data_IF_880602421526
#
_entry.id   IF_880602421526
#
_cell.length_a   1.000
_cell.length_b   1.000
_cell.length_c   1.000
_cell.angle_alpha   90.00
_cell.angle_beta   90.00
_cell.angle_gamma   90.00
#
_symmetry.space_group_name_H-M   'P 1'
#
loop_
_entity.id
_entity.type
_entity.pdbx_description
1 polymer ?
#
# COMPACT_ATOMS: atom_id res chain seq x y z
N UNK A 1 6.00 4.29 22.45
CA UNK A 1 4.41 4.29 21.72
C UNK A 1 4.40 4.17 20.31
N UNK A 2 3.32 2.88 20.00
CA UNK A 2 3.27 2.38 18.87
C UNK A 2 2.78 3.92 17.73
N UNK A 3 3.22 4.01 16.96
CA UNK A 3 1.90 5.00 15.95
C UNK A 3 0.80 4.47 15.25
N UNK A 4 0.52 4.81 14.46
CA UNK A 4 -0.56 4.12 13.01
C UNK A 4 0.01 3.68 12.30
N UNK A 5 -0.50 2.03 11.96
CA UNK A 5 -0.40 0.98 11.45
C UNK A 5 -0.85 0.93 9.88
N UNK A 6 -0.19 0.99 9.03
CA UNK A 6 -0.95 1.11 7.51
C UNK A 6 -0.56 -0.15 6.61
N UNK A 7 -1.23 -1.01 5.80
CA UNK A 7 -0.91 -1.14 4.63
C UNK A 7 -1.28 0.30 3.26
N UNK A 8 -0.55 0.03 2.68
CA UNK A 8 -0.31 0.97 1.77
C UNK A 8 -0.35 0.29 0.14
N UNK A 9 -1.54 0.68 -0.82
CA UNK A 9 -1.53 0.15 -2.10
C UNK A 9 -0.92 0.96 -2.88
N UNK A 10 -0.36 0.26 -4.15
CA UNK A 10 0.04 0.91 -5.38
C UNK A 10 0.23 2.65 -5.59
N UNK A 11 -1.09 2.90 -5.80
CA UNK A 11 -1.61 4.05 -6.63
C UNK A 11 -0.86 5.27 -5.44
N UNK A 12 -1.02 4.83 -4.15
CA UNK A 12 -0.42 5.97 -3.25
C UNK A 12 0.82 6.50 -3.38
N UNK A 13 1.82 5.32 -3.56
CA UNK A 13 3.12 5.43 -4.57
C UNK A 13 2.92 6.03 -5.85
N UNK A 14 2.31 5.36 -6.54
CA UNK A 14 2.62 6.02 -7.87
C UNK A 14 1.71 7.68 -7.86
N UNK A 15 0.69 7.98 -7.32
CA UNK A 15 0.47 9.13 -6.90
C UNK A 15 1.55 10.25 -6.67
N UNK A 16 2.39 9.85 -6.46
CA UNK A 16 3.77 10.64 -5.42
C UNK A 16 4.71 10.36 -6.96
N UNK A 17 5.26 9.50 -7.07
CA UNK A 17 5.85 9.47 -8.43
C UNK A 17 5.96 9.80 -9.57
N UNK A 18 4.44 10.29 -9.92
CA UNK A 18 3.95 10.67 -11.26
C UNK A 18 3.34 12.15 -11.09
N UNK A 19 3.77 12.39 -9.89
CA UNK A 19 2.94 13.93 -9.52
C UNK A 19 1.47 14.27 -9.59
N UNK A 20 0.71 13.17 -9.81
CA UNK A 20 -0.88 13.40 -9.91
C UNK A 20 -0.88 14.66 -9.12
N UNK A 21 -1.91 15.73 -9.67
CA UNK A 21 -2.37 16.56 -9.13
C UNK A 21 -3.15 16.74 -7.85
N UNK A 22 -4.03 15.79 -8.01
CA UNK A 22 -4.94 15.56 -7.19
C UNK A 22 -4.68 15.08 -5.64
N UNK A 23 -3.96 13.69 -5.72
CA UNK A 23 -3.48 13.05 -5.03
C UNK A 23 -2.32 13.18 -4.15
N UNK A 24 -1.16 14.29 -4.74
CA UNK A 24 0.16 14.50 -4.78
C UNK A 24 0.58 14.63 -3.70
N UNK A 25 -0.33 15.71 -3.00
CA UNK A 25 0.15 16.15 -1.62
C UNK A 25 -0.30 15.54 -0.22
N UNK A 26 -1.24 14.84 -0.17
CA UNK A 26 -2.06 13.49 0.99
C UNK A 26 -0.59 12.66 0.70
N UNK A 27 -0.79 12.10 -0.32
CA UNK A 27 -0.37 11.13 -0.82
C UNK A 27 1.15 11.18 0.12
N UNK A 28 2.01 12.54 -0.70
CA UNK A 28 3.13 12.61 0.13
C UNK A 28 3.85 12.86 1.07
N UNK A 29 2.50 13.08 1.97
CA UNK A 29 2.40 13.64 3.19
C UNK A 29 2.43 12.40 4.18
N UNK A 30 1.30 11.45 3.92
CA UNK A 30 1.80 10.27 3.93
C UNK A 30 3.01 9.34 3.63
N UNK A 31 3.30 9.24 2.84
CA UNK A 31 4.51 8.57 2.79
C UNK A 31 5.65 9.33 3.34
N UNK A 32 5.93 10.72 3.59
CA UNK A 32 6.76 11.12 4.39
C UNK A 32 6.31 11.01 5.81
N UNK A 33 5.22 10.41 6.53
CA UNK A 33 5.19 9.99 7.35
C UNK A 33 5.81 9.09 7.96
N UNK A 34 5.97 7.96 7.21
CA UNK A 34 6.40 6.63 6.97
C UNK A 34 7.98 6.78 7.12
N UNK A 35 8.45 8.02 6.29
CA UNK A 35 9.59 8.33 6.89
C UNK A 35 10.27 8.65 7.79
N UNK A 36 9.17 9.33 8.25
CA UNK A 36 9.61 10.03 10.30
C UNK A 36 9.58 9.06 11.41
N UNK A 37 8.84 8.26 10.73
CA UNK A 37 8.11 6.81 11.58
C UNK A 37 7.11 7.30 12.66
N UNK A 38 6.63 8.58 11.84
CA UNK A 38 4.97 8.63 12.80
C UNK A 38 3.93 7.50 12.33
N UNK A 39 4.02 7.23 11.10
CA UNK A 39 3.31 6.14 10.38
C UNK A 39 4.38 4.66 10.53
N UNK A 40 3.96 3.29 10.54
CA UNK A 40 4.39 2.18 10.11
C UNK A 40 3.74 1.74 9.11
N UNK A 41 4.78 1.50 8.02
CA UNK A 41 3.75 1.05 6.89
C UNK A 41 4.36 -0.51 6.52
N UNK A 42 2.74 -1.57 6.34
CA UNK A 42 2.91 -2.54 5.37
C UNK A 42 3.37 -2.14 4.08
N UNK A 43 3.96 -3.48 3.47
CA UNK A 43 3.81 -3.17 1.98
C UNK A 43 3.89 -4.40 1.43
N UNK A 44 2.42 -5.02 0.68
CA UNK A 44 2.75 -6.18 -0.05
C UNK A 44 3.85 -6.38 -1.24
N UNK A 45 4.07 -7.49 -1.15
CA UNK A 45 5.70 -8.12 -2.15
C UNK A 45 4.60 -7.56 -3.72
N UNK A 46 3.49 -7.81 -3.72
CA UNK A 46 2.90 -7.01 -4.77
C UNK A 46 2.62 -6.17 -5.26
N UNK A 47 2.41 -5.13 -4.53
CA UNK A 47 3.05 -3.65 -4.45
C UNK A 47 4.11 -3.19 -5.19
N UNK A 48 5.04 -3.42 -4.14
CA UNK A 48 6.49 -3.43 -5.24
C UNK A 48 6.40 -4.26 -6.72
N UNK A 49 6.42 -5.26 -6.72
CA UNK A 49 6.22 -5.70 -8.11
C UNK A 49 5.36 -4.72 -9.20
N UNK A 50 4.12 -4.27 -8.82
CA UNK A 50 3.55 -3.11 -9.92
C UNK A 50 4.40 -1.92 -9.68
N UNK A 51 4.92 -1.62 -8.96
CA UNK A 51 5.75 -0.65 -9.05
C UNK A 51 7.33 0.06 -9.59
N UNK A 52 8.01 -1.20 -9.65
CA UNK A 52 8.67 -1.81 -9.98
C UNK A 52 8.43 -2.27 -11.62
N UNK A 53 7.00 -2.97 -12.24
CA UNK A 53 6.90 -3.20 -13.29
C UNK A 53 6.74 -1.50 -14.22
N UNK A 54 6.33 -0.41 -13.48
CA UNK A 54 6.44 0.95 -13.88
C UNK A 54 7.47 1.11 -14.37
N UNK A 55 8.06 1.18 -13.51
CA UNK A 55 9.95 2.02 -13.70
C UNK A 55 10.35 0.84 -14.84
N UNK A 56 10.07 -0.22 -15.35
CA UNK A 56 11.20 -1.14 -15.77
C UNK A 56 10.43 -0.73 -17.31
N UNK A 57 8.96 -0.58 -17.44
CA UNK A 57 7.47 -0.44 -18.83
C UNK A 57 8.60 0.57 -19.02
N UNK A 58 8.99 1.66 -18.17
CA UNK A 58 9.46 2.96 -18.81
C UNK A 58 11.15 3.24 -19.10
N UNK A 59 11.88 1.74 -19.28
CA UNK A 59 12.80 1.88 -19.19
C UNK A 59 13.67 2.90 -18.02
N UNK A 60 13.59 2.91 -16.74
CA UNK A 60 13.70 3.98 -15.42
C UNK A 60 14.59 2.93 -15.05
N UNK A 61 15.41 1.75 -15.24
CA UNK A 61 15.90 0.49 -14.25
C UNK A 61 16.53 1.47 -13.59
N UNK A 62 17.04 2.22 -13.17
CA UNK A 62 17.99 3.09 -12.02
C UNK A 62 17.60 3.26 -10.93
N UNK A 63 15.94 3.99 -11.31
CA UNK A 63 14.98 4.60 -10.63
C UNK A 63 14.27 2.97 -10.02
N UNK A 64 14.11 2.23 -10.41
CA UNK A 64 13.75 0.65 -9.81
C UNK A 64 14.68 0.22 -9.07
N UNK A 65 15.59 0.33 -9.18
CA UNK A 65 16.74 0.20 -7.66
C UNK A 65 16.84 0.73 -6.78
N UNK A 66 16.77 2.12 -7.23
CA UNK A 66 17.15 2.71 -6.12
C UNK A 66 15.67 3.04 -5.19
N UNK A 67 14.26 2.88 -5.81
CA UNK A 67 13.01 2.34 -4.71
C UNK A 67 13.24 1.22 -4.24
N UNK A 68 13.40 0.67 -4.64
CA UNK A 68 13.56 -1.09 -4.15
C UNK A 68 14.78 -1.18 -2.85
N UNK A 69 16.24 -0.28 -3.25
CA UNK A 69 17.16 -0.03 -1.93
C UNK A 69 16.08 0.47 -0.99
N UNK A 70 15.51 1.84 -1.35
CA UNK A 70 15.13 2.60 -0.03
C UNK A 70 14.10 1.55 0.82
N UNK A 71 13.07 0.79 -0.14
CA UNK A 71 12.31 0.44 0.65
C UNK A 71 12.78 -0.50 1.50
N UNK A 72 13.46 -1.34 0.98
CA UNK A 72 14.13 -2.37 2.14
C UNK A 72 15.28 -1.64 2.95
N UNK A 73 15.84 -0.86 2.78
CA UNK A 73 16.18 -0.12 3.92
C UNK A 73 15.90 0.75 5.21
N UNK A 74 14.32 0.98 4.83
CA UNK A 74 13.46 1.72 5.41
C UNK A 74 13.45 0.52 6.35
N UNK A 75 13.69 1.33 7.87
CA UNK A 75 13.31 0.54 9.22
C UNK A 75 11.47 0.22 9.54
N UNK A 76 10.84 1.99 8.91
CA UNK A 76 9.29 2.10 9.46
C UNK A 76 8.70 0.83 8.31
N UNK A 77 8.91 0.35 7.83
CA UNK A 77 8.53 -0.48 6.30
C UNK A 77 8.55 -1.96 6.68
N UNK A 78 7.84 -2.79 6.96
CA UNK A 78 7.47 -4.06 6.57
C UNK A 78 7.17 -4.69 5.38
N UNK A 79 8.11 -5.32 4.80
CA UNK A 79 7.61 -5.52 3.25
C UNK A 79 7.07 -7.12 3.58
N UNK A 80 5.75 -7.74 3.26
CA UNK A 80 5.13 -8.81 3.44
C UNK A 80 5.17 -9.62 2.24
N UNK A 81 5.41 -10.84 2.58
CA UNK A 81 5.31 -11.67 1.27
C UNK A 81 3.64 -12.63 0.95
N UNK A 82 3.56 -12.71 -0.12
CA UNK A 82 2.11 -13.82 -0.24
C UNK A 82 2.91 -14.85 0.04
N UNK A 83 1.83 -15.54 1.40
CA UNK A 83 1.89 -16.33 1.80
C UNK A 83 0.34 -17.28 1.06
N UNK A 84 0.92 -18.91 1.34
CA UNK A 84 -0.43 -19.92 1.14
C UNK A 84 -1.78 -18.92 1.92
N UNK A 85 -1.66 -18.76 3.39
CA UNK A 85 -2.69 -18.13 3.54
C UNK A 85 -3.38 -17.29 3.50
N UNK A 86 -2.48 -15.95 3.23
CA UNK A 86 -2.77 -14.91 2.07
C UNK A 86 -3.52 -14.74 0.70
N UNK A 87 -3.05 -15.97 -0.14
CA UNK A 87 -3.36 -16.39 -1.38
C UNK A 87 -4.98 -16.71 -1.07
N UNK A 88 -4.89 -18.14 -0.35
CA UNK A 88 -6.01 -18.40 -0.12
C UNK A 88 -7.10 -17.90 0.33
N UNK A 89 -6.72 -16.71 1.74
CA UNK A 89 -7.76 -15.72 1.39
C UNK A 89 -8.33 -14.64 0.74
N UNK A 90 -7.37 -14.55 -0.04
CA UNK A 90 -7.21 -13.07 -1.54
C UNK A 90 -8.14 -14.20 -2.11
N UNK A 91 -8.13 -15.52 -2.41
CA UNK A 91 -9.02 -15.69 -3.53
C UNK A 91 -10.80 -16.07 -2.67
N UNK A 92 -10.51 -15.80 -1.50
CA UNK A 92 -12.20 -16.02 -1.00
C UNK A 92 -12.71 -14.69 -0.99
N UNK A 93 -11.86 -13.59 -0.32
CA UNK A 93 -12.36 -11.96 -1.13
C UNK A 93 -12.56 -12.02 -2.34
N UNK A 94 -11.76 -12.74 -3.46
CA UNK A 94 -12.42 -12.04 -4.97
C UNK A 94 -13.46 -13.34 -5.78
N UNK A 95 -13.74 -14.05 -4.80
CA UNK A 95 -14.55 -14.57 -5.14
C UNK A 95 -16.50 -13.96 -4.70
N UNK A 96 -16.60 -13.54 -3.06
CA UNK A 96 -17.12 -12.78 -2.28
C UNK A 96 -17.89 -11.41 -2.95
N UNK A 97 -16.98 -10.88 -3.27
CA UNK A 97 -17.06 -8.91 -3.11
C UNK A 97 -16.57 -9.02 -5.20
N UNK A 98 -16.11 -9.81 -5.58
CA UNK A 98 -15.59 -9.52 -7.13
C UNK A 98 -14.69 -8.36 -7.17
N UNK A 99 -13.80 -8.03 -6.47
CA UNK A 99 -12.45 -7.20 -6.52
C UNK A 99 -11.57 -8.19 -6.92
N UNK A 100 -10.72 -7.33 -8.26
CA UNK A 100 -9.38 -7.71 -8.69
C UNK A 100 -9.05 -8.87 -7.89
N UNK A 101 -8.34 -9.51 -8.44
CA UNK A 101 -7.50 -10.38 -7.65
C UNK A 101 -6.22 -9.59 -7.22
N UNK A 102 -5.66 -8.98 -7.61
CA UNK A 102 -4.14 -7.91 -6.87
C UNK A 102 -4.87 -7.19 -6.15
N UNK A 103 -6.13 -6.63 -5.79
CA UNK A 103 -6.21 -5.72 -5.02
C UNK A 103 -7.34 -6.93 -4.07
N UNK A 104 -7.88 -7.87 -4.10
CA UNK A 104 -8.14 -8.77 -3.10
C UNK A 104 -6.72 -9.36 -2.18
N UNK A 105 -5.73 -9.29 -2.69
CA UNK A 105 -4.32 -9.67 -1.97
C UNK A 105 -3.71 -8.98 -1.20
N UNK A 106 -3.56 -7.50 -1.68
CA UNK A 106 -3.77 -6.52 -1.37
C UNK A 106 -4.61 -6.34 0.71
N UNK A 107 -5.71 -6.25 0.30
CA UNK A 107 -6.77 -6.64 1.14
C UNK A 107 -6.46 -7.48 2.06
N UNK A 108 -6.25 -8.84 1.73
CA UNK A 108 -6.16 -9.82 2.64
C UNK A 108 -4.23 -9.81 3.15
N UNK A 109 -3.16 -9.09 2.88
CA UNK A 109 -2.43 -9.13 3.14
C UNK A 109 -2.82 -8.06 4.48
N UNK A 110 -3.68 -6.87 4.15
CA UNK A 110 -3.65 -5.94 5.20
C UNK A 110 -4.31 -6.16 6.52
N UNK A 111 -5.42 -7.51 6.22
CA UNK A 111 -6.07 -8.37 7.27
C UNK A 111 -5.34 -9.11 8.08
N UNK A 112 -4.17 -9.95 7.35
CA UNK A 112 -3.36 -10.92 8.04
C UNK A 112 -2.16 -9.76 9.23
N UNK A 113 -2.07 -8.87 8.65
CA UNK A 113 -0.67 -8.12 9.35
C UNK A 113 -1.49 -6.91 10.45
N UNK A 114 -3.19 -7.46 10.27
CA UNK A 114 -3.61 -6.43 11.45
C UNK A 114 -3.45 -5.11 11.54
N UNK A 115 -3.17 -4.43 10.39
CA UNK A 115 -3.02 -3.10 10.07
C UNK A 115 -4.21 -1.89 11.11
N UNK A 116 -3.53 -1.02 11.27
CA UNK A 116 -4.94 0.08 11.62
C UNK A 116 -5.98 0.29 10.42
N UNK A 117 -5.65 0.72 9.13
CA UNK A 117 -6.42 1.39 8.47
C UNK A 117 -5.15 0.58 6.82
N UNK A 118 -6.16 0.26 5.56
CA UNK A 118 -6.04 -0.10 4.37
C UNK A 118 -5.54 1.52 3.80
N UNK A 119 -4.68 1.59 3.33
CA UNK A 119 -4.57 2.94 2.68
C UNK A 119 -4.47 3.21 1.31
N UNK A 120 -5.82 3.50 0.54
CA UNK A 120 -6.02 3.42 -1.13
C UNK A 120 -6.39 4.44 -1.38
N UNK A 121 -6.28 5.46 -2.31
CA UNK A 121 -7.36 5.98 -2.98
C UNK A 121 -7.87 5.44 -4.88
N UNK A 122 -7.76 4.47 -4.45
CA UNK A 122 -8.73 3.53 -5.21
C UNK A 122 -10.34 3.40 -5.09
N UNK A 123 -11.40 4.53 -5.81
CA UNK A 123 -12.81 4.04 -5.23
C UNK A 123 -13.17 2.47 -5.57
N UNK A 124 -12.58 1.68 -5.81
CA UNK A 124 -12.82 0.04 -6.45
C UNK A 124 -12.64 -0.52 -4.83
N UNK A 125 -12.35 0.10 -3.65
CA UNK A 125 -12.05 -0.94 -2.83
C UNK A 125 -12.91 -0.84 -1.58
N UNK A 126 -13.51 -1.26 -1.02
CA UNK A 126 -14.65 -1.44 -0.31
C UNK A 126 -14.50 -0.22 0.86
N UNK A 127 -15.09 0.92 1.67
CA UNK A 127 -14.78 0.99 2.57
C UNK A 127 -14.54 0.45 3.87
N UNK A 128 -15.34 -0.36 4.05
CA UNK A 128 -14.83 -1.18 5.26
C UNK A 128 -14.81 -3.05 5.04
N UNK A 129 -14.38 -3.64 5.35
CA UNK A 129 -14.31 -5.34 5.08
C UNK A 129 -13.62 -5.88 6.30
N UNK A 130 -14.52 -6.79 6.51
CA UNK A 130 -14.13 -7.53 8.13
C UNK A 130 -13.93 -7.03 9.21
N UNK A 131 -13.90 -5.73 9.46
CA UNK A 131 -13.74 -4.70 10.30
C UNK A 131 -12.45 -4.09 10.02
N UNK A 132 -12.08 -3.95 8.83
CA UNK A 132 -11.07 -3.44 8.41
C UNK A 132 -11.38 -1.86 7.46
N UNK A 133 -11.06 -1.37 8.08
CA UNK A 133 -11.30 0.35 7.06
C UNK A 133 -10.23 0.67 6.44
N UNK A 134 -11.13 0.56 5.38
CA UNK A 134 -10.02 1.61 4.52
C UNK A 134 -10.32 2.96 4.02
N UNK A 135 -8.87 4.01 3.84
CA UNK A 135 -9.05 5.19 3.80
C UNK A 135 -8.14 6.01 2.57
N UNK A 136 -8.92 7.05 2.24
CA UNK A 136 -7.98 7.80 1.83
C UNK A 136 -6.36 8.26 2.30
N UNK A 137 -5.85 8.61 1.29
CA UNK A 137 -4.20 9.49 2.18
C UNK A 137 -4.88 10.93 2.41
N UNK A 138 -6.14 11.51 1.79
CA UNK A 138 -6.14 13.22 2.78
C UNK A 138 -6.48 12.76 3.80
N UNK A 139 -7.53 11.43 4.02
CA UNK A 139 -8.09 10.68 5.43
C UNK A 139 -7.07 10.65 6.38
N UNK A 140 -5.86 10.08 6.09
CA UNK A 140 -5.22 9.79 6.46
C UNK A 140 -4.22 10.66 6.94
N UNK A 141 -3.73 11.79 6.08
CA UNK A 141 -3.62 12.96 6.58
C UNK A 141 -3.83 13.63 7.20
N UNK A 142 -4.79 13.97 7.86
CA UNK A 142 -5.93 14.53 8.91
C UNK A 142 -5.66 14.25 9.94
N UNK A 143 -4.83 12.67 10.01
CA UNK A 143 -4.81 12.13 11.47
C UNK A 143 -3.09 12.46 12.49
N UNK A 144 -2.26 12.94 10.78
CA UNK A 144 -1.16 13.16 11.44
C UNK A 144 -0.64 14.22 12.13
#
# INVERSE_FOLDING_TARGET
MSGIRVCIDTNVFLNVLNRESVFYQDSKEVLNAVDLGTLEAVIPTLVIAEILTGFYTDNKDDKAEQFLSTIISNKNIEVVQLSIEIAASSAVIRAKTGMRLPDAMVMSTALHEKVDYMVTNDRNFPDSFQGLRSIKSAELAKLL
#
